data_IF_369380517109
#
_entry.id   IF_369380517109
#
_cell.length_a   1.000
_cell.length_b   1.000
_cell.length_c   1.000
_cell.angle_alpha   90.00
_cell.angle_beta   90.00
_cell.angle_gamma   90.00
#
_symmetry.space_group_name_H-M   'P 1'
#
loop_
_entity.id
_entity.type
_entity.pdbx_description
1 polymer ?
#
# COMPACT_ATOMS: atom_id res chain seq x y z
N UNK A 1 -56.79 49.10 15.93
CA UNK A 1 -55.89 48.34 16.12
C UNK A 1 -55.68 46.62 15.25
N UNK A 2 -56.51 46.13 14.85
CA UNK A 2 -56.64 44.69 13.95
C UNK A 2 -56.42 45.82 12.47
N UNK A 3 -56.69 46.87 12.12
CA UNK A 3 -56.35 46.58 10.44
C UNK A 3 -54.62 46.56 10.36
N UNK A 4 -53.72 47.60 11.14
CA UNK A 4 -52.56 47.89 11.14
C UNK A 4 -51.67 46.49 11.62
N UNK A 5 -52.28 45.75 12.54
CA UNK A 5 -51.68 44.52 12.86
C UNK A 5 -51.11 43.35 11.03
N UNK A 6 -53.00 43.10 10.92
CA UNK A 6 -52.91 42.46 9.50
C UNK A 6 -51.81 43.10 7.90
N UNK A 7 -52.22 44.53 8.03
CA UNK A 7 -50.85 45.18 7.11
C UNK A 7 -49.70 44.80 7.54
N UNK A 8 -49.11 44.21 8.52
CA UNK A 8 -47.83 44.49 8.82
C UNK A 8 -47.45 42.71 8.75
N UNK A 9 -48.50 41.87 9.00
CA UNK A 9 -48.39 40.39 9.14
C UNK A 9 -48.23 40.24 7.13
N UNK A 10 -48.84 41.29 6.70
CA UNK A 10 -49.00 40.90 4.90
C UNK A 10 -47.48 41.18 5.04
N UNK A 11 -47.12 41.86 5.19
CA UNK A 11 -45.97 42.58 5.06
C UNK A 11 -44.45 41.87 4.87
N UNK A 12 -44.81 40.89 6.54
CA UNK A 12 -43.54 40.06 6.85
C UNK A 12 -43.80 38.90 5.99
N UNK A 13 -45.06 38.22 5.64
CA UNK A 13 -45.19 37.17 5.05
C UNK A 13 -44.80 37.61 3.11
N UNK A 14 -45.02 38.92 3.08
CA UNK A 14 -43.92 39.09 1.72
C UNK A 14 -43.08 39.07 1.21
N UNK A 15 -42.29 39.46 2.81
CA UNK A 15 -40.22 39.36 3.05
C UNK A 15 -40.12 38.13 2.88
N UNK A 16 -40.73 37.66 3.76
CA UNK A 16 -40.44 35.82 3.58
C UNK A 16 -40.31 35.25 2.67
N UNK A 17 -41.24 35.35 1.56
CA UNK A 17 -41.55 34.43 0.62
C UNK A 17 -40.79 35.17 -0.58
N UNK A 18 -40.15 36.54 -0.31
CA UNK A 18 -39.14 37.02 -1.12
C UNK A 18 -37.46 36.70 -1.02
N UNK A 19 -37.64 36.45 0.43
CA UNK A 19 -36.14 35.74 0.94
C UNK A 19 -36.26 34.54 0.60
N UNK A 20 -37.13 33.19 0.73
CA UNK A 20 -37.04 32.09 -0.03
C UNK A 20 -37.02 32.01 -1.22
N UNK A 21 -37.47 33.15 -2.25
CA UNK A 21 -37.10 32.98 -3.28
C UNK A 21 -35.95 33.56 -3.81
N UNK A 22 -35.48 34.13 -3.25
CA UNK A 22 -33.87 34.91 -3.19
C UNK A 22 -32.64 33.58 -3.07
N UNK A 23 -33.45 32.90 -1.98
CA UNK A 23 -32.61 31.44 -1.23
C UNK A 23 -32.58 30.25 -2.24
N UNK A 24 -33.65 30.07 -3.09
CA UNK A 24 -33.67 29.33 -3.71
C UNK A 24 -33.16 29.43 -5.08
N UNK A 25 -33.06 30.69 -5.41
CA UNK A 25 -32.33 31.07 -6.52
C UNK A 25 -30.83 30.51 -6.30
N UNK A 26 -30.33 31.51 -5.19
CA UNK A 26 -28.96 31.08 -4.75
C UNK A 26 -28.60 29.58 -4.82
N UNK A 27 -29.11 28.58 -3.97
CA UNK A 27 -28.88 27.33 -3.76
C UNK A 27 -29.25 26.43 -5.56
N UNK A 28 -29.51 27.15 -6.60
CA UNK A 28 -30.25 26.41 -7.47
C UNK A 28 -28.63 27.24 -8.37
N UNK A 29 -28.07 28.48 -8.75
CA UNK A 29 -26.78 29.22 -9.00
C UNK A 29 -25.57 28.21 -8.66
N UNK A 30 -25.49 27.84 -7.23
CA UNK A 30 -24.77 27.00 -6.29
C UNK A 30 -24.56 25.40 -6.75
N UNK A 31 -25.64 25.28 -7.46
CA UNK A 31 -25.86 23.78 -7.99
C UNK A 31 -25.50 23.69 -9.01
N UNK A 32 -25.58 24.73 -10.26
CA UNK A 32 -25.59 24.88 -11.57
C UNK A 32 -23.94 24.78 -11.58
N UNK A 33 -23.23 25.99 -10.77
CA UNK A 33 -22.22 26.36 -10.61
C UNK A 33 -20.90 24.81 -10.17
N UNK A 34 -21.46 24.04 -9.50
CA UNK A 34 -20.88 23.07 -8.83
C UNK A 34 -20.55 21.87 -9.64
N UNK A 35 -22.01 21.48 -10.67
CA UNK A 35 -22.32 20.88 -11.61
C UNK A 35 -20.90 21.32 -13.15
N UNK A 36 -21.17 22.50 -13.24
CA UNK A 36 -20.12 22.91 -14.43
C UNK A 36 -18.67 22.92 -13.83
N UNK A 37 -18.21 23.41 -12.51
CA UNK A 37 -17.00 22.87 -11.86
C UNK A 37 -16.59 21.54 -11.84
N UNK A 38 -17.55 20.10 -12.14
CA UNK A 38 -17.32 19.08 -11.51
C UNK A 38 -17.33 18.38 -13.19
N UNK A 39 -17.80 18.89 -14.02
CA UNK A 39 -17.82 18.66 -15.31
C UNK A 39 -16.59 19.11 -16.17
N UNK A 40 -15.62 20.48 -15.92
CA UNK A 40 -15.06 20.86 -16.20
C UNK A 40 -13.23 20.04 -15.84
N UNK A 41 -13.49 19.77 -14.28
CA UNK A 41 -12.32 18.76 -13.70
C UNK A 41 -12.52 17.37 -14.26
N UNK A 42 -13.85 17.07 -14.72
CA UNK A 42 -14.37 15.95 -15.50
C UNK A 42 -13.47 15.91 -16.60
N UNK A 43 -13.76 16.80 -17.75
CA UNK A 43 -12.85 16.95 -18.72
C UNK A 43 -11.38 17.10 -18.92
N UNK A 44 -10.70 17.89 -17.69
CA UNK A 44 -9.44 17.75 -17.63
C UNK A 44 -8.78 16.71 -17.49
N UNK A 45 -9.56 16.10 -16.47
CA UNK A 45 -8.89 14.84 -16.24
C UNK A 45 -8.65 13.74 -17.57
N UNK A 46 -9.78 13.37 -17.82
CA UNK A 46 -9.64 13.05 -18.97
C UNK A 46 -8.55 13.34 -20.34
N UNK A 47 -8.61 14.57 -20.39
CA UNK A 47 -7.16 14.61 -21.18
C UNK A 47 -6.14 15.26 -20.96
N UNK A 48 -5.86 14.62 -19.48
CA UNK A 48 -4.82 14.41 -18.71
C UNK A 48 -4.26 12.89 -18.85
N UNK A 49 -5.20 11.83 -18.43
CA UNK A 49 -5.47 10.49 -18.78
C UNK A 49 -4.80 10.13 -20.19
N UNK A 50 -5.45 10.75 -21.37
CA UNK A 50 -5.54 10.71 -22.82
C UNK A 50 -3.29 11.39 -22.74
N UNK A 51 -2.84 12.19 -22.88
CA UNK A 51 -1.88 12.78 -22.71
C UNK A 51 -0.61 12.14 -21.58
N UNK A 52 -1.11 11.49 -20.55
CA UNK A 52 -0.11 10.88 -20.05
C UNK A 52 0.08 9.36 -20.32
N UNK A 53 -1.32 8.36 -21.04
CA UNK A 53 -1.13 7.05 -21.83
C UNK A 53 -0.42 7.11 -22.57
N UNK A 54 -0.20 8.66 -23.72
CA UNK A 54 0.31 8.20 -24.74
C UNK A 54 1.86 8.70 -24.83
N UNK A 55 2.31 9.45 -23.86
CA UNK A 55 3.09 9.67 -23.03
C UNK A 55 3.93 8.61 -22.57
N UNK A 56 3.17 7.99 -22.13
CA UNK A 56 3.95 6.42 -21.10
C UNK A 56 4.31 5.72 -22.35
N UNK A 57 3.44 5.26 -23.51
CA UNK A 57 3.36 4.12 -24.39
C UNK A 57 4.62 4.74 -24.89
N UNK A 58 5.17 6.32 -25.58
CA UNK A 58 6.66 6.48 -26.13
C UNK A 58 7.49 6.53 -24.92
N UNK A 59 7.59 6.49 -23.74
CA UNK A 59 8.45 6.43 -23.01
C UNK A 59 9.22 4.74 -22.85
N UNK A 60 7.91 3.67 -22.87
CA UNK A 60 8.05 2.38 -22.93
C UNK A 60 8.92 1.92 -24.15
N UNK A 61 8.36 2.30 -24.99
CA UNK A 61 8.68 2.10 -26.26
C UNK A 61 10.23 2.03 -27.14
N UNK A 62 10.16 3.88 -26.25
CA UNK A 62 11.99 4.25 -26.27
C UNK A 62 13.15 3.16 -25.16
N UNK A 63 12.06 2.82 -24.33
CA UNK A 63 12.85 2.24 -22.74
C UNK A 63 13.34 1.20 -23.55
N UNK A 64 12.41 -0.04 -24.12
CA UNK A 64 12.77 -1.40 -25.03
C UNK A 64 13.55 -1.44 -26.31
N UNK A 65 13.96 0.35 -27.00
CA UNK A 65 14.86 0.21 -27.88
C UNK A 65 16.42 0.68 -27.43
N UNK A 66 16.32 1.21 -26.14
CA UNK A 66 17.51 1.56 -25.80
C UNK A 66 18.71 0.77 -25.34
N UNK A 67 20.14 0.94 -25.16
CA UNK A 67 20.61 0.01 -24.83
C UNK A 67 21.81 0.16 -23.65
N UNK A 68 21.62 1.69 -23.36
CA UNK A 68 22.57 2.99 -22.74
C UNK A 68 21.64 3.18 -20.80
N UNK A 69 22.51 2.33 -20.31
CA UNK A 69 21.83 2.39 -18.99
C UNK A 69 21.27 3.37 -18.28
N UNK A 70 21.87 4.54 -18.48
CA UNK A 70 21.71 6.06 -17.98
C UNK A 70 20.22 6.59 -18.77
N UNK A 71 20.28 6.48 -19.92
CA UNK A 71 19.12 6.74 -20.59
C UNK A 71 17.96 5.75 -20.31
N UNK A 72 18.47 4.39 -20.13
CA UNK A 72 16.57 3.73 -19.87
C UNK A 72 16.56 3.93 -18.43
N UNK A 73 17.21 4.10 -17.59
CA UNK A 73 17.07 4.77 -16.39
C UNK A 73 15.96 6.38 -16.07
N UNK A 74 16.86 7.07 -16.94
CA UNK A 74 15.55 8.12 -17.29
C UNK A 74 13.94 7.50 -18.30
N UNK A 75 14.21 6.87 -18.82
CA UNK A 75 13.17 6.56 -19.54
C UNK A 75 12.48 5.79 -18.74
N UNK A 76 12.94 5.00 -17.88
CA UNK A 76 11.98 4.16 -17.41
C UNK A 76 11.34 5.35 -15.92
N UNK A 77 12.08 6.57 -15.52
CA UNK A 77 11.29 7.18 -14.57
C UNK A 77 10.53 8.10 -15.41
N UNK A 78 10.69 8.46 -16.52
CA UNK A 78 9.38 9.13 -17.38
C UNK A 78 8.00 8.22 -17.25
N UNK A 79 8.51 6.73 -17.56
CA UNK A 79 7.32 5.72 -17.58
C UNK A 79 6.28 5.41 -16.21
N UNK A 80 6.97 5.62 -15.33
CA UNK A 80 7.06 5.95 -13.79
C UNK A 80 6.40 7.01 -13.92
N UNK A 81 6.82 8.04 -14.33
CA UNK A 81 5.99 9.57 -14.07
C UNK A 81 4.31 9.74 -14.71
N UNK A 82 4.84 9.10 -15.88
CA UNK A 82 3.29 9.31 -16.73
C UNK A 82 2.34 8.19 -16.07
N UNK A 83 2.54 7.19 -15.27
CA UNK A 83 1.74 5.89 -15.02
C UNK A 83 1.25 6.50 -14.11
N UNK A 84 1.72 7.24 -13.38
CA UNK A 84 1.54 7.84 -11.93
C UNK A 84 -0.18 8.81 -12.45
N UNK A 85 0.70 9.84 -13.06
CA UNK A 85 -0.29 10.95 -13.92
C UNK A 85 -1.37 10.51 -14.36
N UNK A 86 -1.36 9.23 -15.01
CA UNK A 86 -2.49 8.21 -15.84
C UNK A 86 -3.35 8.02 -14.49
N UNK A 87 -2.95 7.39 -13.26
CA UNK A 87 -3.80 6.80 -12.43
C UNK A 87 -4.81 7.70 -11.77
N UNK A 88 -3.85 8.80 -11.42
CA UNK A 88 -4.28 10.29 -10.70
C UNK A 88 -5.35 11.02 -11.66
N UNK A 89 -5.15 10.99 -12.87
CA UNK A 89 -6.22 11.77 -13.57
C UNK A 89 -7.10 10.62 -13.79
N UNK A 90 -7.26 9.08 -13.81
CA UNK A 90 -8.18 8.16 -13.40
C UNK A 90 -9.00 8.01 -12.50
N UNK A 91 -8.40 8.15 -11.36
CA UNK A 91 -8.86 8.65 -9.98
C UNK A 91 -9.75 9.67 -10.29
N UNK A 92 -9.81 10.99 -10.91
CA UNK A 92 -10.39 12.38 -10.76
C UNK A 92 -11.88 12.19 -11.45
N UNK A 93 -11.46 10.74 -12.10
CA UNK A 93 -13.07 10.95 -13.25
C UNK A 93 -13.86 10.48 -12.58
N UNK A 94 -15.59 11.12 -12.86
CA UNK A 94 -16.62 10.71 -11.74
C UNK A 94 -17.15 9.50 -11.81
N UNK A 95 -16.38 8.29 -12.06
CA UNK A 95 -16.48 7.06 -11.32
C UNK A 95 -15.77 6.02 -11.18
N UNK A 96 -15.82 5.14 -10.15
CA UNK A 96 -14.78 4.65 -9.10
C UNK A 96 -13.81 4.04 -9.92
N UNK A 97 -12.22 4.03 -9.41
CA UNK A 97 -11.75 2.78 -10.20
C UNK A 97 -12.01 2.10 -9.89
N UNK A 98 -12.97 1.23 -8.56
CA UNK A 98 -12.74 -0.31 -8.90
C UNK A 98 -14.21 -0.38 -10.45
N UNK A 99 -14.52 0.25 -10.89
CA UNK A 99 -14.91 0.42 -12.34
C UNK A 99 -14.22 -0.11 -12.97
N UNK A 100 -12.86 0.56 -13.11
CA UNK A 100 -11.60 0.60 -14.48
C UNK A 100 -10.99 0.06 -13.67
N UNK A 101 -10.99 -1.74 -13.19
CA UNK A 101 -10.27 -2.20 -12.92
C UNK A 101 -8.95 -3.10 -13.47
N UNK A 102 -9.13 -3.29 -14.94
CA UNK A 102 -8.50 -3.53 -15.53
C UNK A 102 -6.84 -2.41 -15.94
N UNK A 103 -7.75 -1.37 -16.30
CA UNK A 103 -7.05 -0.01 -16.50
C UNK A 103 -6.29 0.28 -15.55
N UNK A 104 -6.68 0.39 -14.41
CA UNK A 104 -6.06 1.49 -13.14
C UNK A 104 -4.67 -0.28 -12.29
N UNK A 105 -5.09 -1.67 -12.58
CA UNK A 105 -4.06 -2.20 -12.67
C UNK A 105 -2.71 -2.49 -13.73
N UNK A 106 -3.16 -2.01 -14.77
CA UNK A 106 -2.21 -1.90 -16.23
C UNK A 106 -1.51 -0.63 -15.59
N UNK A 107 -2.08 0.49 -15.19
CA UNK A 107 -0.90 1.78 -15.04
C UNK A 107 -0.20 1.46 -13.78
N UNK A 108 -0.96 0.83 -12.72
CA UNK A 108 0.05 0.67 -11.90
C UNK A 108 1.06 -0.05 -11.76
N UNK A 109 0.59 -1.54 -12.33
CA UNK A 109 2.07 -2.35 -12.49
C UNK A 109 2.85 -2.28 -13.34
N UNK A 110 2.62 -1.06 -14.44
CA UNK A 110 3.41 -0.61 -15.36
C UNK A 110 4.52 0.13 -15.32
N UNK A 111 3.76 1.05 -13.73
CA UNK A 111 4.63 2.30 -12.91
C UNK A 111 5.69 1.72 -12.13
N UNK A 112 5.14 0.66 -11.25
CA UNK A 112 5.83 0.07 -10.55
C UNK A 112 7.11 -1.22 -11.33
N UNK A 113 6.58 -1.50 -12.49
CA UNK A 113 7.50 -2.13 -13.42
C UNK A 113 8.86 -1.00 -13.34
N UNK A 114 8.57 -0.17 -14.25
CA UNK A 114 9.15 0.69 -14.77
C UNK A 114 10.26 1.45 -13.44
N UNK A 115 9.38 1.61 -12.43
CA UNK A 115 10.25 2.12 -11.21
C UNK A 115 11.15 0.99 -10.88
N UNK A 116 11.05 -0.36 -10.93
CA UNK A 116 12.15 -1.21 -10.77
C UNK A 116 13.56 -1.17 -11.79
N UNK A 117 12.97 -0.97 -12.93
CA UNK A 117 13.82 -0.94 -13.69
C UNK A 117 15.05 0.15 -13.82
N UNK A 118 13.83 1.05 -13.78
CA UNK A 118 14.94 2.86 -13.32
C UNK A 118 16.13 2.11 -12.36
N UNK A 119 15.65 2.09 -10.99
CA UNK A 119 16.60 1.65 -10.34
C UNK A 119 17.80 0.43 -10.98
N UNK A 120 17.45 0.05 -11.06
CA UNK A 120 18.77 -0.99 -11.91
C UNK A 120 19.81 -0.96 -12.75
N UNK A 121 19.23 0.14 -13.78
CA UNK A 121 19.59 0.44 -14.32
C UNK A 121 20.58 2.07 -13.98
N UNK A 122 19.95 2.73 -13.15
CA UNK A 122 20.45 4.26 -12.78
C UNK A 122 21.87 3.29 -11.81
N UNK A 123 22.19 2.37 -11.50
CA UNK A 123 23.34 1.35 -10.89
C UNK A 123 23.98 0.94 -11.88
N UNK A 124 23.70 1.15 -13.32
CA UNK A 124 24.37 0.93 -14.02
C UNK A 124 24.40 -0.88 -14.73
N UNK A 125 23.18 -1.45 -14.25
CA UNK A 125 22.56 -2.93 -15.02
C UNK A 125 21.97 -2.51 -16.10
N UNK A 126 22.37 -3.14 -17.03
CA UNK A 126 21.76 -3.41 -18.19
C UNK A 126 20.76 -3.94 -18.13
N UNK A 127 19.06 -3.35 -19.07
CA UNK A 127 18.43 -4.61 -18.79
C UNK A 127 18.73 -5.91 -19.71
N UNK A 128 17.77 -6.62 -19.17
CA UNK A 128 18.31 -8.03 -20.38
C UNK A 128 16.85 -8.29 -20.91
N UNK A 129 17.07 -9.10 -22.27
CA UNK A 129 16.32 -9.46 -23.46
C UNK A 129 15.07 -9.36 -23.15
N UNK A 130 14.80 -10.12 -22.11
CA UNK A 130 13.70 -10.47 -21.73
C UNK A 130 12.90 -9.32 -21.14
N UNK A 131 13.26 -8.04 -20.31
CA UNK A 131 13.06 -6.70 -19.72
C UNK A 131 13.02 -6.28 -20.65
N UNK A 132 13.77 -5.85 -22.05
CA UNK A 132 13.35 -5.51 -23.26
C UNK A 132 11.70 -5.94 -23.68
N UNK A 133 11.90 -7.08 -23.70
CA UNK A 133 10.49 -7.81 -24.13
C UNK A 133 8.81 -7.02 -23.57
N UNK A 134 9.42 -7.39 -21.79
CA UNK A 134 8.33 -6.98 -21.26
C UNK A 134 8.06 -5.15 -21.63
N UNK A 135 8.93 -4.44 -21.50
CA UNK A 135 9.10 -3.20 -21.96
C UNK A 135 8.22 -3.18 -23.34
N UNK A 136 8.46 -3.65 -24.07
CA UNK A 136 7.83 -3.95 -25.50
C UNK A 136 6.43 -3.98 -25.85
N UNK A 137 6.46 -5.14 -24.99
CA UNK A 137 4.80 -5.77 -24.59
C UNK A 137 3.96 -4.70 -24.15
N UNK A 138 4.35 -4.13 -22.64
CA UNK A 138 3.66 -2.98 -22.28
C UNK A 138 3.39 -1.85 -22.77
N UNK A 139 4.36 -1.62 -24.06
CA UNK A 139 4.56 -0.15 -24.85
C UNK A 139 3.38 -0.74 -26.06
N UNK A 140 3.15 -1.68 -26.31
CA UNK A 140 1.52 -2.57 -27.15
C UNK A 140 0.55 -2.23 -26.60
N UNK A 141 0.63 -2.44 -25.32
CA UNK A 141 -0.66 -2.39 -24.41
C UNK A 141 -0.93 -1.21 -24.18
N UNK A 142 0.00 0.19 -23.70
CA UNK A 142 0.03 1.60 -23.88
C UNK A 142 -0.48 2.18 -24.86
N UNK A 143 0.07 1.52 -25.96
CA UNK A 143 -0.20 2.09 -26.99
C UNK A 143 -1.71 2.23 -27.48
N UNK A 144 -2.53 0.87 -27.43
CA UNK A 144 -3.84 0.24 -27.19
C UNK A 144 -4.80 1.31 -26.65
N UNK A 145 -4.22 1.93 -25.70
CA UNK A 145 -5.48 2.14 -24.62
C UNK A 145 -5.14 3.65 -25.06
N UNK A 146 -3.82 4.18 -25.28
CA UNK A 146 -4.04 5.94 -25.78
C UNK A 146 -4.60 5.94 -27.16
N UNK A 147 -4.57 4.78 -28.40
CA UNK A 147 -5.39 4.97 -29.28
C UNK A 147 -6.91 4.90 -29.17
N UNK A 148 -7.04 4.25 -28.08
CA UNK A 148 -8.73 3.68 -28.06
C UNK A 148 -9.58 4.71 -27.03
N UNK A 149 -8.71 5.62 -25.87
CA UNK A 149 -8.73 7.04 -25.44
C UNK A 149 -9.05 7.90 -26.52
N UNK A 150 -7.83 8.14 -27.35
CA UNK A 150 -8.06 9.12 -28.60
C UNK A 150 -9.48 8.96 -29.30
N UNK A 151 -9.97 7.99 -30.09
CA UNK A 151 -11.16 7.42 -29.87
C UNK A 151 -12.24 8.24 -29.54
N UNK A 152 -12.02 7.84 -27.92
CA UNK A 152 -13.35 7.96 -27.21
C UNK A 152 -13.66 9.57 -27.36
N UNK A 153 -12.21 9.89 -26.94
CA UNK A 153 -12.15 11.35 -27.25
C UNK A 153 -13.25 12.31 -28.29
N UNK A 154 -12.61 12.20 -29.03
CA UNK A 154 -12.76 12.08 -30.79
C UNK A 154 -15.08 12.07 -31.01
N UNK A 155 -15.57 10.94 -30.32
CA UNK A 155 -16.84 10.91 -30.21
C UNK A 155 -17.41 12.07 -29.30
N UNK A 156 -16.22 12.34 -28.09
CA UNK A 156 -16.92 13.08 -27.18
C UNK A 156 -16.99 14.66 -27.56
N UNK A 157 -16.07 15.09 -28.61
CA UNK A 157 -16.10 16.20 -29.17
C UNK A 157 -17.10 16.28 -30.38
N UNK A 158 -17.52 14.98 -30.56
CA UNK A 158 -18.44 15.50 -31.75
C UNK A 158 -20.34 15.55 -31.10
N UNK A 159 -20.17 15.03 -29.94
CA UNK A 159 -21.67 15.87 -29.41
C UNK A 159 -21.80 14.69 -28.38
N UNK A 160 -21.23 14.05 -27.88
CA UNK A 160 -21.48 13.02 -26.50
C UNK A 160 -21.36 14.18 -25.34
N UNK A 161 -22.81 14.60 -24.80
CA UNK A 161 -22.70 15.42 -24.62
C UNK A 161 -23.51 15.24 -23.27
N UNK A 162 -23.31 14.11 -22.92
CA UNK A 162 -23.96 13.23 -21.71
C UNK A 162 -22.74 12.63 -20.63
N UNK A 163 -22.60 12.68 -19.45
CA UNK A 163 -21.35 11.73 -18.56
C UNK A 163 -21.47 10.10 -18.50
N UNK A 164 -23.16 9.72 -18.56
CA UNK A 164 -23.71 8.56 -19.30
C UNK A 164 -22.85 7.72 -20.20
N UNK A 165 -23.06 8.75 -21.34
CA UNK A 165 -22.66 8.01 -22.52
C UNK A 165 -20.81 8.06 -22.62
N UNK A 166 -20.03 8.78 -22.27
CA UNK A 166 -19.05 8.62 -22.00
C UNK A 166 -18.36 7.45 -20.41
N UNK A 167 -19.46 7.65 -19.82
CA UNK A 167 -19.04 5.64 -18.83
C UNK A 167 -19.49 4.84 -19.68
N UNK A 168 -20.44 4.83 -20.35
CA UNK A 168 -20.33 3.38 -21.17
C UNK A 168 -19.42 2.82 -22.07
N UNK A 169 -18.37 4.27 -22.67
CA UNK A 169 -17.88 4.12 -24.03
C UNK A 169 -16.75 3.53 -22.80
N UNK A 170 -16.26 4.48 -22.18
CA UNK A 170 -15.06 3.65 -20.93
C UNK A 170 -14.95 2.17 -20.29
N UNK A 171 -16.12 1.63 -20.06
CA UNK A 171 -16.54 0.47 -19.84
C UNK A 171 -16.54 -0.36 -21.03
N UNK A 172 -16.89 -0.32 -21.88
CA UNK A 172 -16.71 -0.96 -23.35
C UNK A 172 -15.42 -1.36 -23.30
N UNK A 173 -14.48 0.06 -23.02
CA UNK A 173 -12.87 -0.28 -23.21
C UNK A 173 -12.61 -1.06 -21.99
N UNK A 174 -13.02 -1.37 -20.94
CA UNK A 174 -12.38 -2.14 -19.61
C UNK A 174 -12.90 -3.76 -20.37
N UNK A 175 -13.92 -3.61 -21.13
CA UNK A 175 -14.52 -5.12 -21.41
C UNK A 175 -13.44 -6.17 -22.50
N UNK A 176 -12.70 -4.79 -23.38
CA UNK A 176 -11.91 -5.25 -24.25
C UNK A 176 -10.36 -5.21 -23.96
N UNK A 177 -10.37 -4.69 -22.65
CA UNK A 177 -9.11 -4.70 -22.07
C UNK A 177 -8.06 -5.62 -22.64
N UNK A 178 -7.02 -5.73 -23.65
CA UNK A 178 -6.37 -7.20 -23.31
C UNK A 178 -5.63 -7.58 -21.92
N UNK A 179 -5.54 -8.79 -22.50
CA UNK A 179 -4.95 -9.69 -21.07
C UNK A 179 -4.03 -9.77 -20.87
N UNK A 180 -3.06 -8.96 -19.47
CA UNK A 180 -1.68 -8.79 -19.66
C UNK A 180 -0.80 -10.23 -19.22
N UNK A 181 -0.81 -10.79 -20.57
CA UNK A 181 0.14 -11.81 -20.44
C UNK A 181 2.06 -11.73 -20.13
N UNK A 182 1.88 -9.92 -20.59
CA UNK A 182 3.41 -9.85 -20.00
C UNK A 182 4.00 -9.49 -18.38
N UNK A 183 2.80 -8.79 -17.91
CA UNK A 183 3.01 -8.83 -16.14
C UNK A 183 2.74 -10.19 -15.99
N UNK A 184 2.53 -11.50 -16.13
CA UNK A 184 3.57 -12.31 -15.39
C UNK A 184 5.08 -12.77 -15.41
N UNK A 185 5.36 -11.39 -14.65
CA UNK A 185 6.38 -11.09 -14.76
C UNK A 185 7.32 -12.09 -13.27
N UNK A 186 8.00 -13.09 -13.56
CA UNK A 186 8.71 -13.79 -12.21
C UNK A 186 9.60 -13.09 -11.44
N UNK A 187 10.16 -11.54 -11.54
CA UNK A 187 10.62 -10.86 -11.02
C UNK A 187 9.99 -9.48 -10.77
N UNK A 188 10.15 -9.02 -9.37
CA UNK A 188 9.80 -7.73 -8.65
C UNK A 188 8.71 -7.14 -8.75
N UNK A 189 7.54 -7.94 -9.43
CA UNK A 189 5.82 -7.57 -9.64
C UNK A 189 5.56 -8.75 -10.06
N UNK A 190 5.79 -9.70 -9.59
CA UNK A 190 4.89 -11.30 -10.13
C UNK A 190 3.76 -11.22 -9.68
N UNK A 191 2.19 -10.92 -10.16
CA UNK A 191 1.26 -11.67 -9.39
C UNK A 191 1.43 -13.19 -10.29
N UNK A 192 2.16 -14.09 -9.94
CA UNK A 192 2.61 -15.28 -8.72
C UNK A 192 1.54 -15.19 -7.88
N UNK A 193 0.45 -15.77 -7.95
CA UNK A 193 -0.09 -16.26 -6.42
C UNK A 193 0.70 -15.95 -5.34
N UNK A 194 0.31 -14.78 -4.47
CA UNK A 194 1.67 -15.03 -3.43
C UNK A 194 1.71 -15.47 -2.89
N UNK A 195 2.41 -16.53 -3.12
CA UNK A 195 3.26 -17.40 -1.94
C UNK A 195 3.45 -17.58 -0.95
N UNK A 196 2.55 -17.36 0.19
CA UNK A 196 2.97 -17.06 1.01
C UNK A 196 4.28 -17.95 2.12
N UNK A 197 5.33 -17.70 2.32
CA UNK A 197 6.37 -18.95 2.65
C UNK A 197 6.15 -19.77 3.91
N UNK A 198 5.52 -18.85 4.70
CA UNK A 198 4.89 -19.79 5.80
C UNK A 198 3.94 -20.66 5.82
N UNK A 199 2.69 -20.61 4.49
CA UNK A 199 1.94 -21.74 4.31
C UNK A 199 2.40 -22.63 3.50
N UNK A 200 3.36 -22.82 3.02
CA UNK A 200 3.63 -23.85 2.38
C UNK A 200 3.61 -24.69 2.55
N UNK A 201 3.32 -26.55 1.65
CA UNK A 201 2.87 -27.38 2.33
C UNK A 201 2.31 -27.75 3.52
N UNK A 202 0.94 -26.61 3.95
CA UNK A 202 0.39 -26.98 5.17
C UNK A 202 -0.98 -27.37 4.93
N UNK A 203 -1.81 -28.26 5.45
CA UNK A 203 -3.21 -28.50 4.92
C UNK A 203 -4.07 -27.44 5.24
N UNK A 204 -5.05 -27.31 4.67
CA UNK A 204 -6.87 -26.83 5.13
C UNK A 204 -7.07 -26.91 6.23
N UNK A 205 -7.32 -25.16 6.87
CA UNK A 205 -7.86 -25.05 8.23
C UNK A 205 -9.61 -25.81 7.53
N UNK A 206 -10.00 -26.14 8.89
CA UNK A 206 -11.71 -26.23 8.91
C UNK A 206 -12.03 -24.87 9.40
N UNK A 207 -13.33 -24.73 9.16
CA UNK A 207 -14.35 -23.42 10.36
C UNK A 207 -14.09 -23.63 11.42
N UNK A 208 -14.20 -25.29 11.91
CA UNK A 208 -14.21 -25.68 13.50
C UNK A 208 -12.81 -25.72 13.98
N UNK A 209 -11.50 -25.77 13.28
CA UNK A 209 -10.06 -25.59 13.56
C UNK A 209 -10.38 -24.18 13.66
N UNK A 210 -10.26 -23.50 13.01
CA UNK A 210 -10.50 -21.81 13.18
C UNK A 210 -11.02 -20.91 14.44
N UNK A 211 -12.01 -22.19 14.67
CA UNK A 211 -12.59 -21.90 15.98
C UNK A 211 -12.02 -21.66 16.85
N UNK A 212 -11.10 -23.27 16.89
CA UNK A 212 -10.36 -23.79 18.17
C UNK A 212 -8.89 -22.48 18.49
N UNK A 213 -8.72 -22.32 17.32
CA UNK A 213 -7.09 -21.20 17.10
C UNK A 213 -7.72 -20.16 17.36
N UNK A 214 -8.25 -19.73 17.25
CA UNK A 214 -9.22 -18.37 18.05
C UNK A 214 -9.62 -18.61 19.25
N UNK A 215 -10.13 -19.42 19.77
CA UNK A 215 -9.69 -19.28 21.42
C UNK A 215 -8.93 -19.69 21.71
N UNK A 216 -7.92 -20.51 21.35
CA UNK A 216 -6.60 -20.76 21.96
C UNK A 216 -5.91 -19.68 22.12
N UNK A 217 -5.51 -19.05 20.57
CA UNK A 217 -5.07 -17.32 20.71
C UNK A 217 -5.49 -16.31 21.53
N UNK A 218 -6.88 -16.38 21.71
CA UNK A 218 -6.99 -15.51 22.61
C UNK A 218 -7.49 -15.93 24.22
N UNK A 219 -7.17 -17.26 24.29
CA UNK A 219 -7.03 -17.58 25.79
C UNK A 219 -8.51 -17.78 26.53
N UNK A 220 -9.67 -17.85 25.44
CA UNK A 220 -11.17 -18.22 25.99
C UNK A 220 -11.95 -19.16 25.88
N UNK A 221 -12.93 -19.41 26.01
CA UNK A 221 -13.83 -20.53 26.35
C UNK A 221 -14.28 -20.43 24.21
N UNK A 222 -13.60 -21.58 23.44
CA UNK A 222 -14.11 -21.42 22.33
C UNK A 222 -15.89 -21.37 22.18
N UNK A 223 -16.43 -21.91 23.09
CA UNK A 223 -17.96 -22.35 22.38
C UNK A 223 -18.74 -20.83 22.16
N UNK A 224 -18.32 -19.67 22.31
CA UNK A 224 -19.22 -18.41 21.99
C UNK A 224 -18.35 -18.21 21.03
N UNK A 225 -16.96 -18.76 19.96
CA UNK A 225 -16.83 -18.51 19.39
C UNK A 225 -17.81 -18.71 17.30
N UNK A 226 -18.18 -17.33 17.35
CA UNK A 226 -18.25 -17.35 15.64
C UNK A 226 -17.66 -17.39 14.33
N UNK A 227 -17.51 -18.00 13.31
CA UNK A 227 -17.32 -17.89 11.86
C UNK A 227 -18.22 -17.45 11.31
N UNK A 228 -17.52 -16.32 10.76
CA UNK A 228 -18.84 -15.43 9.95
C UNK A 228 -18.54 -15.76 7.95
N UNK A 229 -17.52 -16.50 7.89
CA UNK A 229 -17.10 -16.80 6.59
C UNK A 229 -15.41 -16.71 6.09
N UNK A 230 -15.45 -17.36 5.16
CA UNK A 230 -13.77 -16.66 4.45
C UNK A 230 -13.88 -15.99 3.36
N UNK A 231 -13.16 -15.09 3.35
CA UNK A 231 -12.54 -14.34 2.06
C UNK A 231 -11.26 -13.68 2.24
N UNK A 232 -11.05 -12.84 1.36
CA UNK A 232 -10.02 -12.47 0.73
C UNK A 232 -9.72 -13.20 -0.21
N UNK A 233 -9.29 -12.46 -1.65
CA UNK A 233 -8.57 -12.85 -3.11
C UNK A 233 -7.33 -13.62 -2.69
N UNK A 234 -6.64 -12.69 -2.14
CA UNK A 234 -4.97 -13.17 -2.15
C UNK A 234 -4.67 -14.23 -1.13
N UNK A 235 -4.84 -13.80 -0.03
CA UNK A 235 -4.69 -14.73 1.47
C UNK A 235 -6.29 -15.09 1.71
N UNK A 236 -7.09 -16.27 1.56
CA UNK A 236 -8.03 -16.61 2.24
C UNK A 236 -7.85 -17.45 3.17
N UNK A 237 -9.11 -16.41 4.84
CA UNK A 237 -8.83 -16.51 5.70
C UNK A 237 -10.09 -17.01 6.42
N UNK A 238 -10.65 -17.67 6.94
CA UNK A 238 -11.32 -17.38 7.68
C UNK A 238 -11.55 -16.28 8.84
N UNK A 239 -12.73 -15.64 9.00
CA UNK A 239 -13.11 -14.30 9.69
C UNK A 239 -14.00 -14.98 11.35
N UNK A 240 -13.41 -14.50 12.31
CA UNK A 240 -13.53 -15.50 13.72
C UNK A 240 -14.34 -14.03 14.38
N UNK A 241 -15.10 -14.40 14.94
CA UNK A 241 -15.68 -13.60 16.14
C UNK A 241 -15.64 -14.02 17.59
N UNK A 242 -14.72 -13.97 18.89
CA UNK A 242 -14.86 -14.22 20.00
C UNK A 242 -15.02 -13.14 20.68
N UNK A 243 -16.53 -13.32 21.71
CA UNK A 243 -16.16 -11.53 22.78
C UNK A 243 -16.02 -10.44 21.47
N UNK A 244 -15.27 -10.01 21.89
CA UNK A 244 -15.40 -8.11 21.48
C UNK A 244 -14.11 -8.55 20.33
N UNK A 245 -13.44 -9.75 20.20
CA UNK A 245 -12.50 -9.45 19.05
C UNK A 245 -12.54 -10.17 18.06
N UNK A 246 -11.87 -10.00 16.68
CA UNK A 246 -12.21 -10.45 15.92
C UNK A 246 -11.18 -10.97 15.09
N UNK A 247 -10.57 -12.10 14.16
CA UNK A 247 -9.84 -12.60 14.15
C UNK A 247 -9.76 -12.87 12.49
N UNK A 248 -8.71 -12.93 11.96
CA UNK A 248 -8.26 -13.47 10.55
C UNK A 248 -7.58 -14.69 10.65
N UNK A 249 -7.70 -15.87 10.15
CA UNK A 249 -7.24 -16.69 10.35
C UNK A 249 -7.22 -17.20 8.94
N UNK A 250 -5.64 -17.94 8.40
CA UNK A 250 -5.84 -18.47 7.05
C UNK A 250 -6.11 -19.84 6.47
N UNK A 251 -6.86 -19.70 5.53
CA UNK A 251 -7.41 -20.92 5.11
C UNK A 251 -6.16 -22.41 4.99
N UNK A 252 -5.17 -21.78 4.51
CA UNK A 252 -4.24 -22.70 4.35
C UNK A 252 -3.14 -22.62 5.75
N UNK A 253 -3.31 -23.82 6.43
CA UNK A 253 -2.50 -23.73 7.94
C UNK A 253 -2.74 -23.48 9.07
N UNK A 254 -3.88 -22.63 8.98
CA UNK A 254 -4.82 -21.99 10.33
C UNK A 254 -3.75 -21.09 10.89
N UNK A 255 -3.26 -20.23 10.06
CA UNK A 255 -2.15 -19.12 11.14
C UNK A 255 -3.16 -17.78 11.70
N UNK A 256 -2.52 -17.56 12.29
CA UNK A 256 -3.43 -15.79 12.87
C UNK A 256 -2.87 -15.12 11.44
N UNK A 257 -3.28 -14.26 11.30
CA UNK A 257 -2.59 -13.48 10.17
C UNK A 257 -3.36 -11.67 11.27
N UNK A 258 -4.15 -11.57 11.70
CA UNK A 258 -4.74 -10.62 12.09
C UNK A 258 -5.74 -10.44 13.39
N UNK A 259 -5.47 -9.80 14.58
CA UNK A 259 -6.25 -10.00 15.71
C UNK A 259 -6.78 -8.67 15.78
N UNK A 260 -7.95 -8.06 16.16
CA UNK A 260 -8.70 -6.79 16.56
C UNK A 260 -9.38 -6.98 18.11
N UNK A 261 -8.61 -6.65 19.07
CA UNK A 261 -9.48 -6.52 20.03
C UNK A 261 -9.78 -5.32 21.38
N UNK A 262 -11.12 -5.53 22.33
CA UNK A 262 -10.88 -3.81 22.76
C UNK A 262 -10.29 -3.85 23.65
N UNK A 263 -10.09 -2.69 23.65
CA UNK A 263 -8.74 -2.16 25.19
C UNK A 263 -9.70 -2.03 26.25
N UNK A 264 -9.48 -2.42 27.62
CA UNK A 264 -9.86 -2.47 28.97
C UNK A 264 -10.09 -0.78 29.22
N UNK A 265 -11.23 -0.36 29.20
CA UNK A 265 -11.59 1.44 29.92
C UNK A 265 -10.23 1.10 31.02
N UNK A 266 -9.09 2.47 31.55
CA UNK A 266 -8.65 2.42 32.53
C UNK A 266 -7.28 3.47 32.39
N UNK A 267 -6.78 4.31 33.27
CA UNK A 267 -5.78 4.73 33.37
C UNK A 267 -4.22 3.59 33.32
N UNK A 268 -3.40 4.62 32.34
CA UNK A 268 -1.52 3.47 31.99
C UNK A 268 -1.96 3.20 33.07
N UNK A 269 -1.12 1.50 33.47
CA UNK A 269 -0.49 1.35 34.58
C UNK A 269 0.89 0.79 34.28
N UNK A 270 0.87 0.65 32.93
CA UNK A 270 2.49 -0.07 32.78
C UNK A 270 3.32 0.84 31.94
N UNK A 271 4.63 0.60 32.21
CA UNK A 271 5.41 1.93 31.55
C UNK A 271 5.35 0.40 29.75
N UNK A 272 6.14 1.51 28.88
CA UNK A 272 6.24 1.38 27.51
C UNK A 272 7.49 -0.39 27.54
N UNK A 273 8.40 -0.49 28.35
CA UNK A 273 9.12 -1.47 28.92
C UNK A 273 8.64 -2.63 29.04
N UNK A 274 7.69 -2.17 29.80
CA UNK A 274 6.63 -3.25 30.94
C UNK A 274 5.83 -4.27 29.60
N UNK A 275 5.18 -2.76 28.48
CA UNK A 275 4.51 -3.84 27.89
C UNK A 275 5.24 -4.15 26.45
N UNK A 276 6.58 -4.00 26.10
CA UNK A 276 7.59 -4.18 25.36
C UNK A 276 7.77 -6.04 25.74
N UNK A 277 7.98 -6.03 27.34
CA UNK A 277 7.98 -7.40 27.71
C UNK A 277 6.77 -8.46 27.49
N UNK A 278 5.57 -7.83 27.69
CA UNK A 278 4.01 -8.39 27.32
C UNK A 278 3.77 -8.72 26.08
N UNK A 279 4.61 -7.72 25.56
CA UNK A 279 4.66 -7.92 23.52
C UNK A 279 5.40 -9.32 23.34
N UNK A 280 6.69 -9.18 23.58
CA UNK A 280 7.39 -10.53 23.87
C UNK A 280 7.34 -12.01 24.30
N UNK A 281 6.69 -11.52 25.17
CA UNK A 281 6.20 -12.79 26.04
C UNK A 281 4.96 -13.91 25.32
N UNK A 282 4.16 -12.88 24.74
CA UNK A 282 2.66 -13.08 23.68
C UNK A 282 3.59 -13.88 22.45
N UNK A 283 4.59 -13.21 22.00
CA UNK A 283 5.33 -13.73 20.73
C UNK A 283 5.78 -15.27 21.13
N UNK A 284 6.32 -15.38 22.22
CA UNK A 284 6.60 -16.29 22.26
C UNK A 284 6.08 -17.71 22.52
N UNK A 285 5.04 -17.25 23.54
CA UNK A 285 3.88 -18.20 23.77
C UNK A 285 3.13 -18.40 22.42
N UNK A 286 2.72 -17.78 21.78
CA UNK A 286 1.95 -18.33 20.27
C UNK A 286 3.18 -19.00 19.42
N UNK A 287 4.40 -19.05 19.72
CA UNK A 287 5.29 -20.02 18.47
C UNK A 287 6.22 -18.96 18.22
N UNK A 288 5.90 -17.65 18.33
CA UNK A 288 6.76 -16.66 17.38
C UNK A 288 8.23 -16.53 18.16
N UNK A 289 8.89 -17.77 17.56
CA UNK A 289 10.17 -17.57 18.60
C UNK A 289 11.47 -16.27 17.89
N UNK A 290 12.30 -16.09 18.56
CA UNK A 290 13.39 -15.01 18.17
C UNK A 290 13.16 -13.39 17.38
N UNK A 291 11.69 -12.97 17.85
CA UNK A 291 11.30 -11.74 17.36
C UNK A 291 11.86 -10.73 18.60
N UNK A 292 12.25 -9.92 18.08
CA UNK A 292 13.11 -8.59 18.91
C UNK A 292 12.41 -7.47 18.37
N UNK A 293 12.03 -6.60 19.20
CA UNK A 293 11.60 -5.35 19.19
C UNK A 293 12.33 -4.81 18.20
N UNK A 294 11.79 -3.94 17.29
CA UNK A 294 12.34 -2.83 16.04
C UNK A 294 11.97 -1.20 16.28
N UNK A 295 10.95 -1.15 16.36
CA UNK A 295 10.26 -0.18 17.00
C UNK A 295 9.07 0.32 18.08
N UNK A 296 9.03 0.89 18.75
CA UNK A 296 7.91 0.91 19.58
C UNK A 296 7.63 2.75 19.94
N UNK A 297 6.09 2.57 19.78
CA UNK A 297 5.67 4.36 20.29
C UNK A 297 4.48 4.14 21.16
N UNK A 298 4.72 5.21 21.63
CA UNK A 298 3.44 5.14 23.25
C UNK A 298 2.51 5.80 22.35
N UNK A 299 0.90 5.89 21.77
CA UNK A 299 0.01 5.96 21.51
C UNK A 299 -1.11 6.07 22.56
N UNK A 300 -1.47 7.05 23.55
CA UNK A 300 -2.49 7.38 24.40
C UNK A 300 -2.02 6.11 25.48
N UNK A 301 -2.89 5.61 25.40
CA UNK A 301 -3.12 4.32 26.37
C UNK A 301 -2.78 2.34 25.73
N UNK A 302 -2.07 2.74 24.90
CA UNK A 302 -1.54 1.78 24.04
C UNK A 302 -0.22 1.69 24.14
N UNK A 303 0.87 0.80 23.60
CA UNK A 303 1.86 1.24 23.10
C UNK A 303 2.08 0.23 21.75
N UNK A 304 2.57 0.36 20.93
CA UNK A 304 2.67 -0.22 19.51
C UNK A 304 3.71 -0.20 18.89
N UNK A 305 4.05 -1.73 18.85
CA UNK A 305 5.60 -1.84 18.49
C UNK A 305 5.17 -3.13 17.24
N UNK A 306 7.24 -2.86 16.57
CA UNK A 306 6.81 -3.86 15.81
C UNK A 306 8.60 -4.98 15.85
N UNK A 307 7.52 -6.14 15.86
CA UNK A 307 8.88 -6.96 16.35
C UNK A 307 9.06 -7.75 15.13
N UNK A 308 10.65 -8.05 14.70
CA UNK A 308 10.99 -8.86 13.40
C UNK A 308 12.00 -9.92 13.89
N UNK A 309 11.62 -10.75 12.91
CA UNK A 309 12.65 -12.09 13.42
C UNK A 309 13.90 -12.16 12.90
N UNK A 310 14.57 -12.33 13.82
CA UNK A 310 16.18 -12.64 14.12
C UNK A 310 16.94 -13.96 13.81
N UNK A 311 17.49 -13.93 12.37
CA UNK A 311 18.06 -15.07 12.45
C UNK A 311 19.70 -15.23 12.55
N UNK A 312 20.45 -16.08 13.04
CA UNK A 312 21.84 -15.95 13.32
C UNK A 312 22.52 -14.36 13.12
N UNK A 313 22.17 -13.83 14.31
CA UNK A 313 22.21 -12.41 14.40
C UNK A 313 21.90 -11.32 13.24
N UNK A 314 20.93 -11.43 12.41
CA UNK A 314 20.06 -11.06 11.46
C UNK A 314 18.84 -10.43 11.20
N UNK A 315 18.55 -9.53 11.32
CA UNK A 315 16.98 -8.81 11.41
C UNK A 315 16.75 -9.07 9.97
N UNK A 316 15.42 -10.07 10.10
CA UNK A 316 14.73 -10.03 8.88
C UNK A 316 13.54 -9.18 8.77
N UNK A 317 14.13 -7.90 8.14
CA UNK A 317 12.50 -6.97 7.81
C UNK A 317 11.43 -7.82 6.94
N UNK A 318 11.61 -8.30 5.94
CA UNK A 318 10.21 -8.84 5.96
C UNK A 318 9.33 -9.99 6.95
N UNK A 319 9.84 -10.63 7.45
CA UNK A 319 9.27 -11.28 8.55
C UNK A 319 8.68 -10.24 10.06
N UNK A 320 8.43 -9.30 10.11
CA UNK A 320 7.66 -8.23 11.08
C UNK A 320 6.67 -8.81 11.19
N UNK A 321 5.65 -8.39 12.44
CA UNK A 321 5.19 -8.67 13.36
C UNK A 321 4.93 -7.06 14.35
N UNK A 322 3.64 -6.40 14.01
CA UNK A 322 2.86 -5.49 14.83
C UNK A 322 2.03 -6.00 15.31
N UNK A 323 2.33 -5.02 16.71
CA UNK A 323 1.54 -5.33 17.75
C UNK A 323 0.94 -4.32 18.55
N UNK A 324 -0.24 -3.98 18.98
CA UNK A 324 -0.99 -2.90 20.15
C UNK A 324 -0.83 -3.79 21.41
N UNK A 325 -0.53 -2.92 21.93
CA UNK A 325 -0.72 -3.66 23.85
C UNK A 325 -1.44 -2.34 25.00
N UNK A 326 -2.12 -2.76 25.19
CA UNK A 326 -2.85 -1.78 26.26
C UNK A 326 -2.04 -1.54 27.56
N UNK A 327 -1.65 0.21 27.91
CA UNK A 327 -0.57 -0.05 28.74
C UNK A 327 -1.45 0.32 29.77
N UNK A 328 -3.29 0.07 30.15
CA UNK A 328 -3.46 -0.61 31.41
C UNK A 328 -3.48 -1.67 32.05
N UNK A 329 -3.70 -3.23 31.37
CA UNK A 329 -3.41 -4.05 31.61
C UNK A 329 -2.50 -5.09 30.87
N UNK A 330 -1.83 -4.88 29.74
CA UNK A 330 -0.88 -5.34 29.26
C UNK A 330 -1.22 -5.96 27.86
N UNK A 331 -2.85 -6.51 28.09
CA UNK A 331 -2.95 -7.34 26.95
C UNK A 331 -3.24 -6.75 25.60
N UNK A 332 -3.03 -7.81 24.62
CA UNK A 332 -2.80 -7.44 23.18
C UNK A 332 -4.15 -6.91 22.54
N UNK A 333 -4.31 -5.96 22.26
CA UNK A 333 -5.33 -5.38 21.19
C UNK A 333 -5.33 -5.45 20.25
N UNK A 334 -4.36 -5.32 19.39
CA UNK A 334 -3.85 -5.49 17.86
C UNK A 334 -2.39 -6.30 17.75
N UNK A 335 -3.20 -7.48 16.61
CA UNK A 335 -1.95 -8.10 16.33
C UNK A 335 -2.35 -7.97 14.44
N UNK A 336 -0.49 -8.16 14.15
CA UNK A 336 -0.83 -8.42 12.44
C UNK A 336 0.48 -8.91 12.32
N UNK A 337 0.38 -9.95 11.80
CA UNK A 337 1.61 -11.02 11.54
C UNK A 337 1.18 -11.16 9.80
N UNK A 338 0.69 -10.24 8.74
CA UNK A 338 0.79 -10.36 7.48
C UNK A 338 1.84 -10.83 7.09
N UNK A 339 2.70 -9.57 7.02
CA UNK A 339 4.20 -9.64 6.69
C UNK A 339 5.24 -11.01 6.88
N UNK A 340 5.14 -11.29 8.00
CA UNK A 340 4.82 -12.92 8.57
C UNK A 340 5.06 -13.78 8.27
N UNK A 341 3.47 -14.01 7.29
CA UNK A 341 2.93 -15.02 7.51
C UNK A 341 3.41 -15.14 5.43
N UNK A 342 3.76 -13.94 5.12
CA UNK A 342 4.29 -13.57 3.80
C UNK A 342 5.68 -14.33 3.57
N UNK A 343 6.43 -13.93 4.61
CA UNK A 343 7.79 -13.70 3.92
C UNK A 343 8.56 -14.72 4.99
N UNK A 344 7.98 -15.32 5.88
CA UNK A 344 8.90 -15.81 6.70
C UNK A 344 9.35 -17.40 6.50
N UNK A 345 10.67 -17.37 6.53
CA UNK A 345 11.21 -18.53 6.21
C UNK A 345 12.49 -18.63 6.96
N UNK A 346 13.17 -19.92 7.06
CA UNK A 346 14.53 -20.25 7.06
C UNK A 346 15.65 -20.12 6.15
N UNK A 347 16.30 -19.18 6.16
CA UNK A 347 17.09 -18.29 4.99
C UNK A 347 18.89 -19.65 5.14
N UNK A 348 19.64 -19.44 4.08
CA UNK A 348 20.82 -19.65 4.19
C UNK A 348 21.34 -18.08 3.88
N UNK A 349 21.81 -17.81 4.66
CA UNK A 349 22.21 -16.15 4.89
C UNK A 349 24.56 -16.54 4.67
N UNK A 350 24.36 -15.50 3.62
CA UNK A 350 26.11 -15.55 3.60
C UNK A 350 27.02 -14.42 4.34
N UNK A 351 27.56 -14.26 5.21
CA UNK A 351 27.65 -13.33 6.19
C UNK A 351 29.26 -12.85 6.14
N UNK A 352 29.75 -12.94 4.61
CA UNK A 352 30.99 -12.34 4.06
C UNK A 352 30.21 -11.17 3.84
N UNK A 353 30.90 -10.24 4.30
CA UNK A 353 30.27 -8.68 4.14
C UNK A 353 31.46 -7.87 3.92
N UNK A 354 30.74 -6.69 3.36
CA UNK A 354 31.58 -5.41 2.71
C UNK A 354 32.34 -5.03 4.04
N UNK A 355 33.28 -4.51 3.92
CA UNK A 355 33.66 -3.63 4.93
C UNK A 355 33.36 -2.22 5.97
N UNK A 356 32.67 -3.00 6.96
CA UNK A 356 31.48 -1.75 8.11
C UNK A 356 32.51 -0.61 7.82
N UNK A 357 33.87 -0.50 8.22
CA UNK A 357 34.47 0.77 8.01
C UNK A 357 34.52 1.40 6.80
N UNK A 358 34.49 1.06 5.36
CA UNK A 358 34.14 1.45 4.32
C UNK A 358 32.77 1.96 3.96
N UNK A 359 31.67 1.57 4.29
CA UNK A 359 30.43 1.72 4.58
C UNK A 359 30.02 2.57 5.41
N UNK A 360 29.86 2.68 6.28
CA UNK A 360 30.21 3.81 7.60
C UNK A 360 30.96 5.18 6.13
N UNK A 361 32.05 4.92 6.15
CA UNK A 361 32.79 6.34 5.55
C UNK A 361 32.15 6.50 4.41
N UNK A 362 31.11 5.94 3.76
CA UNK A 362 30.32 6.61 2.55
C UNK A 362 29.19 7.21 3.03
N UNK A 363 28.89 6.97 4.42
CA UNK A 363 27.41 7.32 4.60
C UNK A 363 27.45 9.27 4.82
N UNK A 364 26.86 9.73 4.55
CA UNK A 364 26.37 11.23 4.62
C UNK A 364 27.49 11.76 5.90
N UNK A 365 27.74 12.83 5.62
CA UNK A 365 28.52 13.45 6.92
C UNK A 365 27.90 14.26 7.97
N UNK A 366 26.49 14.29 7.41
CA UNK A 366 25.23 14.89 8.30
C UNK A 366 24.91 14.06 9.47
N UNK A 367 25.38 12.39 9.43
CA UNK A 367 25.02 11.24 10.07
C UNK A 367 26.04 10.99 11.17
N UNK A 368 25.70 10.79 12.47
CA UNK A 368 26.35 10.09 13.35
C UNK A 368 25.78 8.40 13.14
N UNK A 369 26.70 7.94 13.31
CA UNK A 369 26.24 6.68 13.75
C UNK A 369 26.21 6.02 15.07
N UNK A 370 25.24 5.52 15.45
CA UNK A 370 24.70 5.12 16.72
C UNK A 370 25.26 3.60 17.17
N UNK A 371 24.91 2.82 16.35
CA UNK A 371 24.35 1.62 16.01
C UNK A 371 24.74 0.82 14.90
N UNK A 372 25.17 -0.42 15.05
CA UNK A 372 25.46 -1.19 14.06
C UNK A 372 24.68 -2.55 13.93
N UNK A 373 24.13 -3.35 13.32
CA UNK A 373 23.55 -4.58 12.70
C UNK A 373 23.40 -5.10 11.65
N UNK A 374 23.48 -6.30 11.26
CA UNK A 374 22.75 -6.95 9.84
C UNK A 374 21.49 -6.85 9.66
N UNK A 375 20.61 -6.94 8.69
CA UNK A 375 19.67 -6.62 8.16
C UNK A 375 19.32 -7.35 7.18
N UNK A 376 18.27 -8.40 6.73
CA UNK A 376 17.91 -7.88 5.09
C UNK A 376 16.62 -7.79 5.48
N UNK A 377 16.60 -6.88 4.41
CA UNK A 377 15.67 -5.87 3.23
C UNK A 377 14.95 -6.75 1.95
N UNK A 378 13.93 -6.77 1.98
CA UNK A 378 13.16 -6.86 0.52
C UNK A 378 13.42 -5.31 -0.33
N UNK A 379 14.32 -5.93 -1.71
CA UNK A 379 14.17 -4.90 -2.75
C UNK A 379 13.22 -4.46 -2.79
N UNK A 380 12.83 -3.13 -3.66
CA UNK A 380 11.60 -3.01 -4.38
C UNK A 380 10.95 -4.16 -5.36
N UNK A 381 12.05 -4.84 -5.90
CA UNK A 381 11.91 -6.00 -6.54
C UNK A 381 11.50 -7.76 -6.10
N UNK A 382 11.11 -7.68 -4.88
CA UNK A 382 10.57 -8.63 -3.89
C UNK A 382 12.29 -9.34 -3.66
N UNK A 383 13.17 -9.12 -4.44
CA UNK A 383 14.43 -10.09 -4.09
C UNK A 383 15.18 -9.58 -2.49
N UNK A 384 15.60 -10.50 -1.69
CA UNK A 384 15.93 -10.45 -0.14
C UNK A 384 17.79 -9.85 -0.58
N UNK A 385 17.83 -8.85 0.13
CA UNK A 385 19.20 -8.30 0.48
C UNK A 385 19.81 -7.78 1.36
N UNK A 386 21.01 -8.80 1.92
CA UNK A 386 21.45 -8.90 3.28
C UNK A 386 22.18 -7.31 3.01
N UNK A 387 22.14 -6.72 4.27
CA UNK A 387 22.57 -5.35 4.07
C UNK A 387 23.22 -5.30 5.83
N UNK A 388 24.69 -4.43 5.41
CA UNK A 388 24.74 -3.32 7.16
C UNK A 388 23.82 -2.27 7.36
N UNK A 389 23.32 -2.44 8.19
CA UNK A 389 22.44 -1.78 8.95
C UNK A 389 23.09 -0.34 9.78
N UNK A 390 22.88 0.32 9.30
CA UNK A 390 23.69 1.76 10.87
C UNK A 390 22.05 2.82 11.48
N UNK A 391 22.11 2.51 12.25
CA UNK A 391 20.97 3.26 13.26
C UNK A 391 21.92 4.81 13.62
N UNK A 392 21.38 5.64 12.52
CA UNK A 392 22.05 6.78 12.49
C UNK A 392 21.41 7.97 13.37
N UNK A 393 21.75 9.12 13.86
CA UNK A 393 21.03 10.72 13.96
C UNK A 393 21.58 11.68 13.04
N UNK A 394 20.64 12.31 12.66
CA UNK A 394 20.84 13.34 11.73
C UNK A 394 21.34 14.78 12.70
N UNK A 395 21.99 15.51 12.21
CA UNK A 395 22.09 17.38 13.04
C UNK A 395 20.75 17.85 13.43
N UNK A 396 19.63 17.33 12.82
CA UNK A 396 18.40 18.10 13.34
C UNK A 396 17.35 16.79 14.43
N UNK A 397 18.47 16.55 14.76
CA UNK A 397 18.20 15.26 16.31
C UNK A 397 17.20 13.91 15.78
N UNK A 398 16.99 13.95 14.65
CA UNK A 398 16.41 12.60 13.69
C UNK A 398 16.60 11.36 14.15
N UNK A 399 16.43 10.55 14.00
CA UNK A 399 16.85 8.94 13.64
C UNK A 399 16.38 8.53 13.16
N UNK A 400 17.46 7.83 12.16
CA UNK A 400 17.50 6.70 11.01
C UNK A 400 17.96 6.12 10.73
N UNK A 401 17.49 4.83 10.05
CA UNK A 401 18.18 3.55 10.04
C UNK A 401 18.74 3.64 8.01
N UNK A 402 20.02 3.43 7.71
CA UNK A 402 20.71 3.49 6.79
C UNK A 402 20.88 1.63 6.38
N UNK A 403 20.46 1.44 5.23
CA UNK A 403 20.87 0.13 4.53
C UNK A 403 21.65 0.12 3.61
N UNK A 404 23.30 -0.26 3.72
CA UNK A 404 24.04 -0.74 2.86
C UNK A 404 24.17 -2.23 2.28
N UNK A 405 24.18 -2.73 0.81
CA UNK A 405 24.29 -3.67 0.29
C UNK A 405 25.73 -4.13 0.89
N UNK A 406 25.42 -5.55 1.79
CA UNK A 406 26.55 -6.39 2.31
C UNK A 406 27.55 -6.81 1.40
N UNK A 407 26.85 -6.68 -0.28
CA UNK A 407 28.18 -7.18 -1.01
C UNK A 407 28.94 -6.09 -1.69
N UNK A 408 28.30 -4.66 -1.87
CA UNK A 408 28.67 -3.38 -2.35
C UNK A 408 29.26 -2.44 -1.58
N UNK A 409 28.71 -2.26 -0.12
CA UNK A 409 28.10 -1.12 0.47
C UNK A 409 28.05 0.07 0.00
N UNK A 410 26.85 0.02 -1.48
CA UNK A 410 25.95 0.62 -1.79
C UNK A 410 25.06 1.03 -1.08
N UNK A 411 24.60 2.21 -0.55
CA UNK A 411 22.80 2.75 0.08
C UNK A 411 21.94 2.19 -0.47
N UNK A 412 21.04 1.16 -0.18
CA UNK A 412 20.09 0.58 -0.22
C UNK A 412 18.59 1.17 -0.40
N UNK A 413 18.89 1.91 0.91
CA UNK A 413 17.19 2.05 1.94
C UNK A 413 17.74 3.24 2.92
N UNK A 414 17.08 4.09 2.87
CA UNK A 414 16.79 4.97 4.25
C UNK A 414 15.23 5.33 5.11
N UNK A 415 15.43 4.45 6.05
CA UNK A 415 14.25 4.59 6.89
C UNK A 415 14.38 5.88 8.20
N UNK A 416 13.27 7.20 8.00
CA UNK A 416 13.02 7.71 9.03
C UNK A 416 12.28 7.30 10.30
N UNK A 417 13.12 7.22 11.09
CA UNK A 417 12.79 6.18 12.68
C UNK A 417 11.37 7.35 13.13
N UNK A 418 10.34 6.97 13.70
CA UNK A 418 9.30 8.34 14.11
C UNK A 418 9.81 8.68 15.72
N UNK A 419 9.41 10.20 15.99
CA UNK A 419 10.14 10.28 17.43
C UNK A 419 9.01 9.55 18.15
N UNK A 420 9.44 9.27 19.14
CA UNK A 420 8.89 8.37 20.43
C UNK A 420 7.49 9.28 21.41
#
# INVERSE_FOLDING_TARGET
>A
MKRKTAILTIAYLGAAIGLLGVYASLRKLGEENAERSSRHAGEYAFEELCAASAALSDALEKGSLTTSPGLEATLCADAYGQSLSALTALGQLPFSTVEMVNTSAFLGRTGDYARCLMRSSALGQELSEEERRSLGELSETAAWLSEALKELRGEITEGLTCAGDCRDALFALEEEFPELSALRYDGCYSQSEKEYALLRGKGECSEHDAALIAADFLEQDGRTAAVEGCGGEELPCWYVTLGESALRISRQGGQVVQMSGAALPGEPALSPEEAEEAGSKFLRKHGYDHMTLTEGVTERESFVGTWCYEQDGVLCRPDEIRMAISLVDGSVTGFNAEEYVEHHTRRTLDTHTYAWEDARAALAPALSVEEESLALIASPGGEEKLCLCFRCRSGEDRECLVYCSAATGAEERIELLREA
#
